data_IF_694812480723
#
_entry.id   IF_694812480723
#
_cell.length_a   1.000
_cell.length_b   1.000
_cell.length_c   1.000
_cell.angle_alpha   90.00
_cell.angle_beta   90.00
_cell.angle_gamma   90.00
#
_symmetry.space_group_name_H-M   'P 1'
#
loop_
_entity.id
_entity.type
_entity.pdbx_description
1 polymer ?
#
# COMPACT_ATOMS: atom_id res chain seq x y z
N UNK A 1 -77.56 -32.96 5.23
CA UNK A 1 -76.70 -32.65 3.95
C UNK A 1 -76.50 -31.13 4.27
N UNK A 2 -75.32 -30.88 4.84
CA UNK A 2 -74.55 -29.66 5.14
C UNK A 2 -73.60 -28.72 3.62
N UNK A 3 -73.73 -27.66 3.59
CA UNK A 3 -72.92 -27.25 2.21
C UNK A 3 -71.41 -27.49 3.31
N UNK A 4 -70.35 -27.55 2.78
CA UNK A 4 -69.04 -27.00 3.14
C UNK A 4 -68.41 -25.80 2.25
N UNK A 5 -67.91 -24.72 3.19
CA UNK A 5 -67.36 -24.12 2.72
C UNK A 5 -66.08 -23.80 2.28
N UNK A 6 -65.68 -23.42 1.08
CA UNK A 6 -64.76 -23.38 0.36
C UNK A 6 -63.95 -21.83 1.00
N UNK A 7 -62.37 -22.17 1.98
CA UNK A 7 -61.70 -20.64 1.85
C UNK A 7 -61.45 -20.65 1.05
N UNK A 8 -61.53 -19.02 0.06
CA UNK A 8 -60.27 -18.86 -0.81
C UNK A 8 -59.15 -18.20 -0.06
N UNK A 9 -57.71 -18.81 -0.33
CA UNK A 9 -56.41 -18.63 0.57
C UNK A 9 -55.44 -17.48 -1.08
N UNK A 10 -55.53 -16.21 -0.56
CA UNK A 10 -54.71 -15.41 -1.47
C UNK A 10 -53.21 -15.71 -1.76
N UNK A 11 -52.56 -15.90 -3.12
CA UNK A 11 -51.16 -16.21 -2.68
C UNK A 11 -50.40 -14.52 -2.17
N UNK A 12 -49.69 -14.80 -1.47
CA UNK A 12 -49.15 -13.70 -1.00
C UNK A 12 -47.60 -13.38 -2.05
N UNK A 13 -47.73 -12.15 -2.49
CA UNK A 13 -45.94 -11.97 -3.25
C UNK A 13 -44.93 -11.45 -2.51
N UNK A 14 -43.99 -12.66 -3.98
CA UNK A 14 -42.76 -12.73 -3.19
C UNK A 14 -41.59 -11.30 -3.04
N UNK A 15 -40.96 -11.37 -2.04
CA UNK A 15 -40.19 -10.03 -1.57
C UNK A 15 -38.89 -10.04 -2.93
N UNK A 16 -38.95 -8.76 -3.28
CA UNK A 16 -38.34 -8.11 -3.85
C UNK A 16 -36.92 -7.93 -3.05
N UNK A 17 -35.94 -8.69 -3.64
CA UNK A 17 -34.54 -8.40 -3.36
C UNK A 17 -34.35 -7.27 -4.09
N UNK A 18 -33.70 -5.49 -2.83
CA UNK A 18 -33.37 -4.81 -3.87
C UNK A 18 -32.10 -4.87 -4.33
N UNK A 19 -31.64 -4.18 -5.40
CA UNK A 19 -30.18 -4.12 -6.04
C UNK A 19 -30.08 -2.85 -5.75
N UNK A 20 -28.59 -3.67 -4.84
CA UNK A 20 -27.14 -2.41 -4.41
C UNK A 20 -27.52 -2.05 -5.54
N UNK A 21 -27.74 -0.13 -5.04
CA UNK A 21 -27.21 1.06 -6.01
C UNK A 21 -25.61 1.28 -6.08
N UNK A 22 -24.98 1.28 -7.17
CA UNK A 22 -23.41 1.78 -7.37
C UNK A 22 -23.36 2.88 -6.38
N UNK A 23 -22.60 2.81 -5.18
CA UNK A 23 -22.01 3.54 -4.20
C UNK A 23 -21.09 4.67 -5.13
N UNK A 24 -21.00 5.68 -5.06
CA UNK A 24 -20.14 6.98 -4.83
C UNK A 24 -19.29 6.77 -4.30
N UNK A 25 -17.90 6.98 -4.55
CA UNK A 25 -17.05 6.89 -3.94
C UNK A 25 -16.45 8.22 -3.64
N UNK A 26 -16.91 8.84 -2.82
CA UNK A 26 -16.68 9.97 -2.56
C UNK A 26 -15.47 10.23 -1.66
N UNK A 27 -14.06 10.34 -2.42
CA UNK A 27 -12.69 10.12 -1.12
C UNK A 27 -12.83 11.67 -0.54
N UNK A 28 -13.12 11.50 0.75
CA UNK A 28 -12.69 12.48 1.69
C UNK A 28 -11.52 12.31 1.84
N UNK A 29 -10.81 13.62 1.20
CA UNK A 29 -9.86 13.77 1.53
C UNK A 29 -9.35 14.59 2.88
N UNK A 30 -9.35 13.66 3.80
CA UNK A 30 -9.25 14.68 5.23
C UNK A 30 -7.91 15.11 5.50
N UNK A 31 -7.44 16.28 4.98
CA UNK A 31 -6.14 17.09 5.20
C UNK A 31 -5.34 16.91 7.03
N UNK A 32 -4.58 15.69 6.93
CA UNK A 32 -3.78 15.50 8.47
C UNK A 32 -2.39 16.37 7.71
N UNK A 33 -2.58 17.60 8.68
CA UNK A 33 -1.54 18.56 9.22
C UNK A 33 0.10 17.74 10.09
N UNK A 34 0.65 16.91 9.29
CA UNK A 34 1.60 16.31 10.04
C UNK A 34 2.79 17.70 10.23
N UNK A 35 2.89 17.60 11.20
CA UNK A 35 3.93 18.58 11.65
C UNK A 35 5.19 18.25 10.96
N UNK A 36 6.29 19.07 10.71
CA UNK A 36 7.09 18.21 9.55
C UNK A 36 8.46 19.28 10.32
N UNK A 37 9.45 17.91 10.36
CA UNK A 37 10.61 18.13 11.70
C UNK A 37 11.41 18.85 10.09
N UNK A 38 11.97 19.91 10.43
CA UNK A 38 12.67 20.93 9.80
C UNK A 38 14.29 20.02 9.50
N UNK A 39 14.55 19.48 8.27
CA UNK A 39 15.58 18.89 8.62
C UNK A 39 16.50 20.15 7.99
N UNK A 40 17.43 20.63 8.61
CA UNK A 40 18.46 21.18 8.45
C UNK A 40 19.61 20.59 7.35
N UNK A 41 19.69 21.26 6.65
CA UNK A 41 20.50 20.29 5.45
C UNK A 41 22.19 20.32 6.22
N UNK A 42 22.16 19.46 6.86
CA UNK A 42 23.81 18.91 6.72
C UNK A 42 24.42 18.41 5.41
N UNK A 43 25.68 19.23 4.99
CA UNK A 43 26.38 18.82 4.01
C UNK A 43 27.00 17.88 4.32
N UNK A 44 26.76 16.20 4.32
CA UNK A 44 27.31 15.40 4.71
C UNK A 44 28.96 14.92 3.16
N UNK A 45 29.66 15.91 3.40
CA UNK A 45 31.01 15.57 3.15
C UNK A 45 31.83 14.50 3.94
N UNK A 46 31.32 12.96 3.21
CA UNK A 46 32.12 12.44 4.21
C UNK A 46 31.77 10.62 3.41
N UNK A 47 32.30 10.60 2.58
CA UNK A 47 32.37 8.72 2.39
C UNK A 47 31.28 8.24 1.76
N UNK A 48 30.51 8.91 0.53
CA UNK A 48 29.61 8.67 -0.67
C UNK A 48 28.47 7.39 -0.30
N UNK A 49 27.86 7.34 1.19
CA UNK A 49 26.36 6.44 1.16
C UNK A 49 25.67 6.67 0.02
N UNK A 50 25.21 5.59 -0.09
CA UNK A 50 24.01 5.76 -1.47
C UNK A 50 22.76 6.29 -0.71
N UNK A 51 21.54 6.60 -1.10
CA UNK A 51 21.01 7.52 -0.53
C UNK A 51 19.70 7.01 0.18
N UNK A 52 19.49 5.80 -0.48
CA UNK A 52 18.45 4.96 0.29
C UNK A 52 19.51 3.79 1.66
N UNK A 53 20.74 3.96 1.53
CA UNK A 53 21.15 3.27 3.00
C UNK A 53 21.23 4.01 3.97
N UNK A 54 20.93 5.07 4.08
CA UNK A 54 20.12 5.99 5.26
C UNK A 54 19.05 6.14 5.41
N UNK A 55 18.11 5.63 4.61
CA UNK A 55 16.81 5.56 5.18
C UNK A 55 16.20 4.33 5.91
N UNK A 56 15.23 4.43 6.53
CA UNK A 56 14.50 3.13 6.98
C UNK A 56 14.63 1.81 6.09
N UNK A 57 14.11 0.83 6.41
CA UNK A 57 13.86 -0.22 5.46
C UNK A 57 15.00 -0.23 4.33
N UNK A 58 16.49 -0.18 4.47
CA UNK A 58 17.33 -0.06 3.55
C UNK A 58 17.67 -1.01 2.64
N UNK A 59 17.57 -2.20 3.04
CA UNK A 59 17.36 -3.70 2.51
C UNK A 59 16.31 -4.15 1.52
N UNK A 60 14.93 -3.53 2.68
CA UNK A 60 13.68 -3.48 1.68
C UNK A 60 13.51 -2.18 0.44
N UNK A 61 14.47 -1.37 0.34
CA UNK A 61 14.18 -0.21 -0.83
C UNK A 61 15.48 -0.98 -1.71
N UNK A 62 16.07 -1.74 -1.01
CA UNK A 62 17.22 -1.67 -2.47
C UNK A 62 16.45 -3.24 -3.04
N UNK A 63 15.80 -3.96 -1.95
CA UNK A 63 14.99 -5.23 -3.08
C UNK A 63 14.01 -4.78 -3.72
N UNK A 64 13.61 -3.71 -3.45
CA UNK A 64 12.26 -3.16 -4.53
C UNK A 64 12.87 -2.56 -6.04
N UNK A 65 13.93 -2.04 -5.58
CA UNK A 65 14.66 -1.62 -6.91
C UNK A 65 15.13 -2.36 -7.71
N UNK A 66 15.62 -3.24 -7.18
CA UNK A 66 16.21 -4.81 -7.69
C UNK A 66 15.15 -5.37 -8.56
N UNK A 67 13.94 -5.23 -7.64
CA UNK A 67 12.58 -6.06 -8.41
C UNK A 67 11.85 -5.60 -9.38
N UNK A 68 12.13 -4.19 -9.55
CA UNK A 68 11.82 -3.24 -10.17
C UNK A 68 12.64 -2.89 -11.36
N UNK A 69 14.03 -3.85 -11.60
CA UNK A 69 15.17 -4.29 -12.49
C UNK A 69 15.50 -2.16 -12.65
N UNK A 70 15.46 -1.60 -11.67
CA UNK A 70 15.90 -0.17 -11.31
C UNK A 70 17.46 -0.48 -10.99
N UNK A 71 17.87 -1.03 -10.10
CA UNK A 71 19.31 -1.03 -9.32
C UNK A 71 20.38 -1.35 -10.13
N UNK A 72 20.08 -1.47 -11.38
CA UNK A 72 21.25 -1.87 -12.23
C UNK A 72 21.90 -0.93 -12.86
N UNK A 73 20.71 -0.01 -13.38
CA UNK A 73 21.19 1.73 -13.77
C UNK A 73 22.14 2.40 -13.22
N UNK A 74 22.37 3.28 -13.72
CA UNK A 74 23.49 4.44 -13.91
C UNK A 74 22.51 5.19 -12.72
N UNK A 75 23.48 5.51 -11.56
CA UNK A 75 23.42 6.31 -10.61
C UNK A 75 21.91 5.66 -9.84
N UNK A 76 21.73 4.36 -9.84
CA UNK A 76 21.19 3.16 -8.75
C UNK A 76 19.44 3.22 -9.59
N UNK A 77 19.15 3.60 -10.44
CA UNK A 77 17.96 4.10 -10.98
C UNK A 77 17.38 4.91 -10.91
N UNK A 78 18.02 5.90 -10.14
CA UNK A 78 17.47 7.33 -9.70
C UNK A 78 16.68 8.11 -10.97
N UNK A 79 17.82 8.48 -12.04
CA UNK A 79 17.58 8.86 -13.09
C UNK A 79 16.36 8.31 -14.38
N UNK A 80 16.07 6.55 -14.02
CA UNK A 80 15.04 6.34 -15.02
C UNK A 80 14.18 6.03 -15.08
N UNK A 81 13.28 6.48 -16.08
CA UNK A 81 11.70 6.51 -16.85
C UNK A 81 11.76 5.66 -17.70
N UNK A 82 10.34 4.55 -16.99
CA UNK A 82 10.07 3.81 -18.37
C UNK A 82 9.25 4.28 -19.05
N UNK A 83 9.42 3.82 -20.48
CA UNK A 83 8.97 5.09 -21.45
C UNK A 83 7.38 4.08 -22.17
N UNK A 84 7.05 3.30 -21.34
CA UNK A 84 5.78 2.14 -21.75
C UNK A 84 4.99 2.58 -20.63
N UNK A 85 5.21 2.55 -19.56
CA UNK A 85 4.31 2.77 -18.78
C UNK A 85 4.27 4.36 -17.60
N UNK A 86 5.36 5.21 -17.84
CA UNK A 86 5.58 6.35 -17.39
C UNK A 86 6.11 6.07 -15.89
N UNK A 87 6.67 5.13 -15.51
CA UNK A 87 7.08 5.15 -14.31
C UNK A 87 8.31 5.68 -14.17
N UNK A 88 8.44 6.52 -12.72
CA UNK A 88 9.38 7.35 -12.51
C UNK A 88 10.73 6.67 -11.94
N UNK A 89 11.99 6.86 -12.00
CA UNK A 89 12.89 6.85 -10.84
C UNK A 89 13.41 4.95 -10.60
N UNK A 90 13.99 5.21 -8.99
CA UNK A 90 14.01 3.82 -8.45
C UNK A 90 13.41 3.08 -7.94
N UNK A 91 12.05 3.64 -7.62
CA UNK A 91 10.76 2.81 -7.17
C UNK A 91 10.26 2.64 -8.60
N UNK A 92 10.02 3.04 -9.60
CA UNK A 92 9.07 2.62 -10.73
C UNK A 92 7.58 3.61 -10.29
N UNK A 93 7.69 4.73 -9.52
CA UNK A 93 6.68 5.14 -9.56
C UNK A 93 5.76 5.46 -10.81
N UNK A 94 4.41 5.16 -10.71
CA UNK A 94 3.46 5.43 -11.64
C UNK A 94 2.85 6.87 -11.56
N UNK A 95 2.85 7.41 -12.91
CA UNK A 95 2.30 8.35 -12.72
C UNK A 95 0.55 8.50 -11.32
N UNK A 96 0.14 7.53 -11.25
CA UNK A 96 -1.57 7.62 -10.72
C UNK A 96 -0.64 7.05 -8.74
N UNK A 97 0.62 6.66 -9.14
CA UNK A 97 0.86 6.44 -7.64
C UNK A 97 1.42 7.72 -6.92
N UNK A 98 1.84 8.91 -8.14
CA UNK A 98 2.39 9.87 -7.38
C UNK A 98 0.93 10.86 -7.34
N UNK A 99 -0.16 10.84 -7.72
CA UNK A 99 -1.79 11.22 -7.67
C UNK A 99 -1.52 10.48 -6.50
N UNK A 100 -2.01 9.40 -5.47
CA UNK A 100 -2.13 8.94 -4.56
C UNK A 100 -1.43 8.95 -3.08
N UNK A 101 -0.18 9.47 -4.07
CA UNK A 101 0.69 10.02 -2.91
C UNK A 101 0.81 11.77 -2.71
N UNK A 102 -0.13 12.25 -3.52
CA UNK A 102 -0.31 13.98 -3.22
C UNK A 102 1.29 14.51 -4.08
N UNK A 103 1.90 13.81 -4.67
CA UNK A 103 2.99 14.51 -5.42
C UNK A 103 2.37 15.30 -6.50
N UNK A 104 1.69 14.78 -6.80
CA UNK A 104 0.94 15.38 -7.92
C UNK A 104 -0.63 15.57 -7.85
N UNK A 105 -1.03 16.44 -8.67
CA UNK A 105 -3.11 17.02 -8.56
C UNK A 105 -3.34 16.35 -9.79
N UNK A 106 -4.48 16.09 -9.89
CA UNK A 106 -5.31 16.09 -11.19
C UNK A 106 -5.00 16.41 -12.47
N UNK A 107 -4.63 17.50 -12.86
CA UNK A 107 -4.17 17.63 -13.77
C UNK A 107 -2.31 17.22 -14.25
N UNK A 108 -2.08 16.34 -13.63
CA UNK A 108 -0.51 15.61 -13.40
C UNK A 108 0.37 16.47 -12.69
N UNK A 109 0.00 18.45 -12.78
CA UNK A 109 1.00 19.28 -11.74
C UNK A 109 1.77 18.97 -10.42
N UNK A 110 2.97 18.98 -10.28
CA UNK A 110 3.68 18.71 -9.14
C UNK A 110 3.18 19.44 -8.03
N UNK A 111 2.94 19.45 -6.57
CA UNK A 111 2.19 19.96 -5.61
C UNK A 111 3.37 20.74 -4.88
N UNK A 112 2.31 21.85 -3.67
CA UNK A 112 3.24 22.12 -2.79
C UNK A 112 4.25 20.78 -1.87
N UNK A 113 3.44 19.66 -1.73
CA UNK A 113 4.18 18.68 -0.97
C UNK A 113 5.81 18.32 -2.07
N UNK A 114 5.37 17.82 -3.27
CA UNK A 114 6.81 17.92 -4.01
C UNK A 114 7.44 18.91 -3.94
N UNK A 115 6.95 19.98 -3.76
CA UNK A 115 8.04 21.16 -3.90
C UNK A 115 9.12 21.58 -2.84
N UNK A 116 8.41 21.03 -1.67
CA UNK A 116 9.23 21.05 -0.44
C UNK A 116 10.38 19.83 -0.43
N UNK A 117 10.22 19.12 -1.02
CA UNK A 117 11.11 18.58 -1.34
C UNK A 117 12.18 18.47 -2.98
N UNK A 118 11.64 19.60 -3.51
CA UNK A 118 13.11 20.04 -4.32
C UNK A 118 12.04 19.96 -6.04
N UNK A 119 11.19 19.20 -5.73
CA UNK A 119 10.37 19.04 -6.54
C UNK A 119 9.61 20.19 -8.05
N UNK A 120 9.79 20.46 -9.14
CA UNK A 120 8.97 21.06 -9.55
C UNK A 120 8.20 20.85 -10.86
N UNK A 121 9.07 19.59 -11.63
CA UNK A 121 9.14 18.96 -12.56
C UNK A 121 10.00 17.43 -12.70
N UNK A 122 9.29 16.78 -13.33
CA UNK A 122 9.89 15.58 -13.23
C UNK A 122 11.67 15.59 -13.84
N UNK A 123 11.85 15.91 -14.06
CA UNK A 123 13.19 16.43 -14.47
C UNK A 123 14.08 16.28 -12.91
N UNK A 124 13.35 17.35 -12.03
CA UNK A 124 13.54 17.72 -10.69
C UNK A 124 13.68 16.20 -9.60
N UNK A 125 12.23 15.64 -10.15
CA UNK A 125 12.08 14.20 -9.44
C UNK A 125 13.16 13.31 -9.63
N UNK A 126 13.52 12.92 -10.86
CA UNK A 126 14.33 11.69 -11.19
C UNK A 126 16.07 12.61 -11.39
N UNK A 127 16.07 13.54 -10.55
CA UNK A 127 17.41 14.34 -10.20
C UNK A 127 17.52 14.27 -9.16
N UNK A 128 16.80 14.09 -8.15
CA UNK A 128 16.94 14.39 -6.67
C UNK A 128 16.51 12.62 -6.02
N UNK A 129 17.64 11.78 -5.72
CA UNK A 129 17.50 10.79 -4.73
C UNK A 129 16.90 11.02 -3.65
N UNK A 130 17.31 12.03 -2.57
CA UNK A 130 16.64 12.43 -1.67
C UNK A 130 14.71 12.72 -1.45
N UNK A 131 14.56 13.06 -2.78
CA UNK A 131 13.07 13.81 -3.06
C UNK A 131 12.47 11.96 -3.73
N UNK A 132 13.20 11.14 -4.05
CA UNK A 132 12.76 9.44 -4.30
C UNK A 132 12.03 8.92 -3.00
N UNK A 133 13.59 8.86 -2.32
CA UNK A 133 13.05 8.56 -1.20
C UNK A 133 12.60 8.99 0.25
N UNK A 134 12.08 10.09 0.30
CA UNK A 134 10.98 11.15 0.65
C UNK A 134 9.89 10.19 0.35
N UNK A 135 9.51 9.91 -1.06
CA UNK A 135 8.13 9.44 -1.77
C UNK A 135 7.93 8.50 -1.49
N UNK A 136 9.16 7.57 -1.81
CA UNK A 136 9.15 5.80 -0.95
C UNK A 136 8.50 5.91 0.53
N UNK A 137 8.89 6.97 1.36
CA UNK A 137 8.55 6.63 2.93
C UNK A 137 6.97 6.93 2.66
N UNK A 138 6.49 8.31 2.09
CA UNK A 138 5.06 8.75 2.33
C UNK A 138 4.84 7.53 1.72
N UNK A 139 5.04 6.75 0.89
CA UNK A 139 4.30 5.61 -0.23
C UNK A 139 4.19 4.80 0.94
N UNK A 140 5.34 3.82 1.64
CA UNK A 140 5.09 3.06 2.69
C UNK A 140 4.53 3.30 3.71
N UNK A 141 4.02 4.27 4.43
CA UNK A 141 3.05 4.63 5.45
C UNK A 141 1.58 4.29 4.48
N UNK A 142 1.88 4.60 3.78
CA UNK A 142 0.13 4.99 3.25
C UNK A 142 -0.07 3.64 2.71
N UNK A 143 0.68 2.97 2.51
CA UNK A 143 0.60 1.23 2.02
C UNK A 143 -0.06 0.53 3.29
N UNK A 144 0.75 0.83 4.25
CA UNK A 144 0.72 0.18 5.55
C UNK A 144 -1.12 0.59 5.96
N UNK A 145 -1.35 2.03 6.02
CA UNK A 145 -2.83 2.46 6.17
C UNK A 145 -3.50 1.35 5.57
N UNK A 146 -3.48 1.43 4.26
CA UNK A 146 -4.20 0.84 3.62
C UNK A 146 -4.31 -0.70 3.39
N UNK A 147 -3.47 -1.29 3.84
CA UNK A 147 -3.43 -3.04 4.02
C UNK A 147 -3.92 -3.45 5.49
N UNK A 148 -3.98 -2.24 6.85
CA UNK A 148 -5.08 -2.39 8.19
C UNK A 148 -6.25 -1.97 7.11
N UNK A 149 -6.71 -1.18 6.94
CA UNK A 149 -8.08 -0.94 6.95
C UNK A 149 -8.56 -2.08 5.50
N UNK A 150 -7.68 -2.46 4.66
CA UNK A 150 -8.38 -3.71 3.93
C UNK A 150 -8.53 -5.21 4.86
N UNK A 151 -8.15 -5.14 6.09
CA UNK A 151 -8.08 -6.70 6.87
C UNK A 151 -6.60 -7.34 6.47
N UNK A 152 -5.60 -6.91 5.91
CA UNK A 152 -4.63 -7.58 4.98
C UNK A 152 -3.57 -7.81 6.20
N UNK A 153 -3.09 -7.09 7.31
CA UNK A 153 -2.38 -6.82 8.36
C UNK A 153 -2.81 -8.14 9.22
N UNK A 154 -4.32 -8.61 9.34
CA UNK A 154 -4.57 -9.11 10.71
C UNK A 154 -4.08 -10.79 9.89
N UNK A 155 -3.93 -11.23 8.79
CA UNK A 155 -2.94 -12.01 8.21
C UNK A 155 -1.33 -12.10 7.92
N UNK A 156 -0.70 -11.25 8.72
CA UNK A 156 0.70 -11.22 9.07
C UNK A 156 0.98 -12.56 10.22
N UNK A 157 1.59 -13.30 9.45
CA UNK A 157 2.16 -14.51 10.41
C UNK A 157 1.72 -16.35 9.67
N UNK A 158 0.32 -15.71 9.35
CA UNK A 158 0.11 -17.10 8.63
C UNK A 158 0.78 -17.77 7.04
N UNK A 159 -0.04 -18.11 6.87
CA UNK A 159 0.35 -18.68 5.16
C UNK A 159 -0.30 -18.57 4.08
N UNK A 160 -0.65 -18.60 2.84
CA UNK A 160 -1.53 -18.85 2.00
C UNK A 160 -1.05 -19.63 0.75
N UNK A 161 -1.83 -20.37 0.30
CA UNK A 161 -1.82 -21.61 -0.13
C UNK A 161 -1.86 -20.47 -1.85
N UNK A 162 -0.46 -20.72 -2.56
CA UNK A 162 -0.84 -20.13 -3.84
C UNK A 162 -1.29 -20.71 -4.90
N UNK A 163 -1.27 -20.45 -6.05
CA UNK A 163 -1.51 -20.43 -7.41
C UNK A 163 -1.35 -22.29 -7.86
N UNK A 164 0.19 -22.02 -7.42
CA UNK A 164 0.39 -23.40 -7.65
C UNK A 164 0.44 -24.73 -6.70
N UNK A 165 -0.65 -23.84 -5.41
CA UNK A 165 -0.86 -25.13 -4.75
C UNK A 165 0.26 -25.16 -3.47
N UNK A 166 1.47 -24.41 -3.96
CA UNK A 166 2.52 -23.88 -2.56
C UNK A 166 2.26 -23.22 -1.77
N UNK A 167 2.40 -23.30 -0.10
CA UNK A 167 2.20 -22.35 0.74
C UNK A 167 3.42 -21.57 0.86
N UNK A 168 2.72 -20.05 1.10
CA UNK A 168 3.17 -18.67 1.06
C UNK A 168 2.99 -18.06 1.96
N UNK A 169 4.74 -17.78 2.91
CA UNK A 169 4.54 -16.96 4.05
C UNK A 169 4.11 -15.76 3.99
N UNK A 170 2.51 -15.21 4.85
CA UNK A 170 2.68 -13.70 4.94
C UNK A 170 3.31 -13.08 5.67
N UNK A 171 4.33 -12.69 5.44
CA UNK A 171 5.47 -11.39 6.64
C UNK A 171 5.15 -10.19 5.84
N UNK A 172 5.58 -9.22 6.88
CA UNK A 172 4.73 -7.58 6.33
C UNK A 172 5.60 -6.98 5.07
N UNK A 173 7.05 -7.54 5.29
CA UNK A 173 7.42 -6.95 3.79
C UNK A 173 7.10 -7.95 2.38
N UNK A 174 6.75 -9.38 2.79
CA UNK A 174 5.90 -9.66 1.88
C UNK A 174 4.43 -9.22 1.56
N UNK A 175 4.17 -8.66 2.08
CA UNK A 175 2.84 -7.83 2.18
C UNK A 175 3.11 -6.63 1.60
N UNK A 176 3.72 -5.85 2.23
CA UNK A 176 3.76 -4.05 1.79
C UNK A 176 4.57 -4.71 0.33
N UNK A 177 5.61 -5.36 -0.20
CA UNK A 177 6.01 -4.98 -1.18
C UNK A 177 5.07 -5.88 -2.31
N UNK A 178 4.07 -6.66 -2.18
CA UNK A 178 3.04 -7.42 -2.93
C UNK A 178 2.61 -5.91 -3.50
N UNK A 179 1.77 -5.15 -2.52
CA UNK A 179 0.91 -4.07 -2.37
C UNK A 179 1.83 -2.93 -3.45
N UNK A 180 2.87 -2.57 -3.19
CA UNK A 180 3.58 -2.05 -3.96
C UNK A 180 3.46 -2.40 -5.47
N UNK A 181 3.56 -3.77 -6.09
CA UNK A 181 3.70 -3.96 -7.65
C UNK A 181 2.20 -3.60 -7.70
N UNK A 182 0.92 -4.07 -7.09
CA UNK A 182 -0.44 -4.11 -7.15
C UNK A 182 -1.62 -3.55 -6.69
N UNK A 183 -0.90 -2.79 -6.11
CA UNK A 183 -1.66 -2.02 -4.84
C UNK A 183 -2.41 -2.79 -3.84
N UNK A 184 -2.67 -2.36 -2.57
CA UNK A 184 -3.33 -2.64 -1.55
C UNK A 184 -4.65 -3.46 -1.93
N UNK A 185 -5.58 -3.06 -2.34
CA UNK A 185 -6.73 -3.72 -2.84
C UNK A 185 -7.04 -5.43 -4.18
N UNK A 186 -5.80 -4.77 -5.11
CA UNK A 186 -5.49 -6.50 -5.79
C UNK A 186 -4.56 -7.26 -4.78
N UNK A 187 -4.05 -7.17 -3.96
CA UNK A 187 -3.73 -8.19 -2.42
C UNK A 187 -4.66 -8.38 -2.05
N UNK A 188 -5.59 -7.18 -1.02
CA UNK A 188 -6.75 -7.89 -0.29
C UNK A 188 -8.04 -8.76 -1.40
N UNK A 189 -7.92 -8.78 -2.63
CA UNK A 189 -8.54 -9.56 -3.77
C UNK A 189 -8.22 -10.50 -3.61
N UNK A 190 -6.54 -10.72 -3.91
CA UNK A 190 -5.78 -12.03 -3.82
C UNK A 190 -5.92 -12.86 -3.00
N UNK A 191 -5.71 -12.17 -1.94
CA UNK A 191 -6.22 -13.29 -0.34
C UNK A 191 -7.41 -13.95 0.07
N UNK A 192 -8.52 -12.62 -0.15
CA UNK A 192 -9.87 -13.04 -0.40
C UNK A 192 -10.10 -14.54 -1.63
N UNK A 193 -9.69 -14.48 -2.67
CA UNK A 193 -9.78 -15.35 -3.41
C UNK A 193 -9.18 -16.72 -3.05
N UNK A 194 -8.36 -16.69 -2.63
CA UNK A 194 -7.37 -18.31 -1.87
C UNK A 194 -7.96 -18.67 -1.03
N UNK A 195 -8.66 -17.49 0.32
CA UNK A 195 -9.26 -18.29 1.61
C UNK A 195 -10.66 -18.42 1.00
N UNK A 196 -11.38 -17.73 0.48
CA UNK A 196 -13.02 -18.24 -0.07
C UNK A 196 -13.02 -18.72 -1.24
N UNK A 197 -12.66 -18.73 -2.01
CA UNK A 197 -13.25 -19.35 -3.46
C UNK A 197 -11.87 -20.06 -4.13
N UNK A 198 -10.68 -20.73 -3.32
CA UNK A 198 -9.65 -21.17 -4.28
C UNK A 198 -9.81 -21.82 -5.93
N UNK A 199 -10.83 -22.48 -5.90
CA UNK A 199 -11.52 -23.47 -7.40
C UNK A 199 -11.48 -22.26 -7.92
N UNK A 200 -12.22 -21.06 -7.73
CA UNK A 200 -12.88 -20.09 -9.00
C UNK A 200 -12.34 -20.01 -9.87
N UNK A 201 -12.90 -20.10 -11.50
CA UNK A 201 -11.80 -19.96 -12.45
C UNK A 201 -11.20 -18.46 -12.36
N UNK A 202 -10.26 -18.26 -12.43
CA UNK A 202 -9.71 -16.97 -12.94
C UNK A 202 -9.30 -15.96 -14.73
N UNK A 203 -9.88 -15.43 -15.14
CA UNK A 203 -9.73 -14.49 -16.45
C UNK A 203 -7.84 -14.71 -16.61
N UNK A 204 -7.48 -14.94 -17.66
CA UNK A 204 -5.64 -14.66 -18.04
C UNK A 204 -5.42 -13.48 -17.09
N UNK A 205 -5.96 -12.27 -17.29
CA UNK A 205 -5.62 -10.79 -16.27
C UNK A 205 -5.97 -11.34 -15.36
N UNK A 206 -6.45 -11.62 -14.75
CA UNK A 206 -6.09 -11.77 -13.00
C UNK A 206 -5.55 -12.73 -12.46
N UNK A 207 -5.25 -13.98 -13.05
CA UNK A 207 -4.61 -15.02 -13.15
C UNK A 207 -2.78 -14.28 -12.95
N UNK A 208 -3.02 -13.19 -13.74
CA UNK A 208 -1.12 -12.86 -14.19
C UNK A 208 -1.19 -11.66 -12.72
N UNK A 209 -2.65 -11.12 -12.76
CA UNK A 209 -2.28 -10.46 -11.47
C UNK A 209 -1.53 -10.79 -10.30
N UNK A 210 -2.28 -12.27 -9.90
CA UNK A 210 -2.17 -12.77 -8.35
C UNK A 210 -0.52 -13.43 -9.00
N UNK A 211 -0.24 -13.68 -9.77
CA UNK A 211 1.22 -13.96 -9.75
C UNK A 211 2.07 -13.35 -9.68
N UNK A 212 1.91 -11.97 -9.97
CA UNK A 212 2.94 -10.63 -9.97
C UNK A 212 2.89 -10.35 -7.97
N UNK A 213 1.13 -11.13 -7.46
CA UNK A 213 1.24 -10.76 -6.04
C UNK A 213 2.16 -11.93 -6.09
N UNK A 214 1.84 -13.19 -5.99
CA UNK A 214 2.83 -14.57 -5.15
C UNK A 214 4.08 -14.00 -5.23
N UNK A 215 4.84 -13.51 -6.36
CA UNK A 215 5.91 -13.27 -6.97
C UNK A 215 6.78 -12.71 -5.41
N UNK A 216 6.18 -11.13 -5.36
CA UNK A 216 6.20 -10.28 -4.24
C UNK A 216 6.34 -10.98 -2.59
N UNK A 217 5.22 -11.59 -2.78
CA UNK A 217 5.15 -12.35 -1.55
C UNK A 217 6.10 -13.36 -1.09
N UNK A 218 6.79 -13.79 -2.17
CA UNK A 218 8.06 -15.05 -2.24
C UNK A 218 9.34 -14.18 -1.76
N UNK A 219 9.74 -13.21 -3.35
CA UNK A 219 10.97 -12.59 -3.49
C UNK A 219 11.01 -11.89 -1.70
N UNK A 220 9.93 -11.44 -1.14
CA UNK A 220 10.00 -10.47 0.04
C UNK A 220 10.25 -11.47 1.31
N UNK A 221 9.66 -12.56 1.27
CA UNK A 221 9.48 -13.14 2.23
C UNK A 221 10.10 -13.42 3.66
N UNK A 222 11.70 -12.82 2.99
CA UNK A 222 12.70 -13.18 4.37
C UNK A 222 13.41 -11.76 4.42
N UNK A 223 12.70 -10.58 4.18
CA UNK A 223 12.91 -9.19 3.48
C UNK A 223 12.43 -8.27 4.96
N UNK A 224 13.48 -8.32 5.83
CA UNK A 224 13.59 -7.38 7.26
C UNK A 224 12.68 -6.25 6.78
N UNK A 225 11.27 -5.88 7.57
CA UNK A 225 10.40 -4.83 7.18
C UNK A 225 10.21 -3.90 8.57
N UNK A 226 10.70 -2.68 9.14
CA UNK A 226 10.04 -2.28 9.90
C UNK A 226 9.26 -1.07 9.81
N UNK A 227 7.93 -1.85 10.38
CA UNK A 227 6.54 -0.78 10.26
C UNK A 227 6.71 0.53 10.23
N UNK A 228 6.43 1.69 9.12
CA UNK A 228 6.67 3.03 9.37
C UNK A 228 5.77 3.81 10.13
N UNK A 229 4.43 2.85 10.48
CA UNK A 229 3.54 3.48 11.54
C UNK A 229 3.48 3.58 12.52
N UNK A 230 3.96 5.44 12.89
CA UNK A 230 4.05 6.20 13.63
C UNK A 230 3.09 4.83 14.87
N UNK A 231 4.56 4.45 15.88
CA UNK A 231 3.22 4.10 16.99
C UNK A 231 2.63 4.85 17.58
N UNK A 232 1.22 4.72 17.94
CA UNK A 232 0.43 6.15 18.43
C UNK A 232 1.44 6.01 20.05
N UNK A 233 1.56 7.24 20.39
CA UNK A 233 2.59 7.77 21.08
C UNK A 233 2.13 6.98 22.86
N UNK A 234 2.77 5.83 22.94
CA UNK A 234 2.55 5.17 24.40
C UNK A 234 3.14 5.97 25.39
N UNK A 235 3.81 6.46 25.24
CA UNK A 235 4.01 7.41 26.30
C UNK A 235 2.83 8.27 26.86
N UNK A 236 1.90 8.22 26.57
CA UNK A 236 0.66 9.09 27.27
C UNK A 236 -0.17 8.52 27.55
N UNK A 237 0.11 7.29 28.00
CA UNK A 237 -1.25 6.05 28.74
C UNK A 237 -0.38 5.66 29.77
N UNK A 238 0.60 6.38 30.35
CA UNK A 238 1.17 6.22 31.94
C UNK A 238 0.78 7.07 32.30
N UNK A 239 0.37 7.65 32.57
CA UNK A 239 0.53 8.95 34.00
C UNK A 239 -0.24 8.08 35.15
N UNK A 240 1.10 7.47 35.65
CA UNK A 240 0.89 6.79 37.01
C UNK A 240 0.00 7.37 38.13
N UNK A 241 -1.84 6.79 38.59
CA UNK A 241 -2.27 7.82 39.23
C UNK A 241 -1.60 8.66 40.38
N UNK A 242 -1.46 9.39 40.59
CA UNK A 242 -1.27 9.95 42.57
C UNK A 242 -2.04 9.06 42.87
N UNK A 243 -2.02 8.39 44.03
CA UNK A 243 -2.04 8.22 45.20
C UNK A 243 -2.04 8.87 46.79
N UNK A 244 -3.59 9.84 46.95
CA UNK A 244 -3.10 10.71 47.75
C UNK A 244 -3.48 9.71 49.21
N UNK A 245 -2.46 10.11 50.08
CA UNK A 245 -2.44 9.43 51.15
C UNK A 245 -3.86 9.50 52.67
N UNK A 246 -4.57 9.05 53.15
CA UNK A 246 -5.31 9.06 54.03
C UNK A 246 -4.55 9.56 55.13
N UNK A 247 -5.80 10.79 55.78
CA UNK A 247 -5.53 11.41 57.55
C UNK A 247 -5.27 10.20 58.23
#
# INVERSE_FOLDING_TARGET
MEPVQAASGSPQPAARTRAAAPGSFTVALAGAQEATPRIRGVALSGTGGRAWEAAPNAEFRQRIAQAERSAEHARDGYGVRNPHSGALGRYQFLPNSLLDLGWKNAQGGWTPLAERHGVRSEADFLASPAAQEAAMSHFLRRVEVQLDRNGVMTRQGGTVRGLNGAEIPLTEGGLVAAAHRRGSGMLARYLAHRTNTPEATLSARERSAFQAVERRLQDFGQVAYASMRQQPNRALAAAPGQTTPPS
#
